data_IF_538546558035
#
_entry.id   IF_538546558035
#
_cell.length_a   1.000
_cell.length_b   1.000
_cell.length_c   1.000
_cell.angle_alpha   90.00
_cell.angle_beta   90.00
_cell.angle_gamma   90.00
#
_symmetry.space_group_name_H-M   'P 1'
#
loop_
_entity.id
_entity.type
_entity.pdbx_description
1 polymer ?
#
# COMPACT_ATOMS: atom_id res chain seq x y z
N UNK A 1 22.85 -25.09 0.83
CA UNK A 1 23.75 -23.86 0.71
C UNK A 1 23.45 -23.26 1.95
N UNK A 2 24.01 -22.34 2.67
CA UNK A 2 24.27 -21.71 3.44
C UNK A 2 23.27 -20.30 3.36
N UNK A 3 22.16 -20.11 4.44
CA UNK A 3 21.19 -18.71 3.67
C UNK A 3 21.67 -17.66 4.65
N UNK A 4 21.37 -16.52 4.54
CA UNK A 4 21.44 -15.66 5.30
C UNK A 4 20.04 -14.97 5.53
N UNK A 5 20.16 -15.17 6.65
CA UNK A 5 18.10 -14.19 7.13
C UNK A 5 18.71 -12.89 7.78
N UNK A 6 17.72 -11.70 6.68
CA UNK A 6 17.48 -10.39 7.76
C UNK A 6 16.40 -10.10 7.93
N UNK A 7 16.24 -9.50 8.84
CA UNK A 7 14.40 -8.78 9.43
C UNK A 7 14.01 -7.84 9.62
N UNK A 8 12.92 -7.10 9.28
CA UNK A 8 12.60 -5.70 9.24
C UNK A 8 11.80 -5.52 9.58
N UNK A 9 11.28 -4.29 9.97
CA UNK A 9 10.04 -3.65 10.09
C UNK A 9 9.77 -2.27 10.19
N UNK A 10 8.96 -2.15 8.94
CA UNK A 10 8.22 -0.94 8.58
C UNK A 10 7.05 -0.11 8.96
N UNK A 11 6.74 0.39 9.89
CA UNK A 11 5.50 0.73 10.22
C UNK A 11 5.03 -0.29 11.20
N UNK A 12 3.59 -1.05 10.93
CA UNK A 12 3.19 -2.52 11.53
C UNK A 12 3.05 -3.69 10.31
N UNK A 13 4.35 -3.71 9.57
CA UNK A 13 5.15 -4.76 8.63
C UNK A 13 6.28 -4.62 8.80
N UNK A 14 5.71 -6.34 9.15
CA UNK A 14 7.10 -6.85 9.79
C UNK A 14 7.86 -7.90 8.12
N UNK A 15 9.05 -8.04 7.74
CA UNK A 15 9.11 -8.54 6.93
C UNK A 15 10.58 -9.31 7.30
N UNK A 16 10.67 -10.86 6.31
CA UNK A 16 11.90 -11.07 6.17
C UNK A 16 12.70 -11.60 5.22
N UNK A 17 13.75 -10.93 4.54
CA UNK A 17 14.78 -11.52 3.31
C UNK A 17 15.27 -12.36 3.59
N UNK A 18 15.51 -13.91 2.90
CA UNK A 18 16.41 -14.91 2.91
C UNK A 18 17.07 -14.51 1.78
N UNK A 19 18.49 -14.73 1.72
CA UNK A 19 19.26 -14.60 0.46
C UNK A 19 20.51 -15.73 0.30
N UNK A 20 21.19 -16.67 -0.58
CA UNK A 20 22.25 -17.22 -0.28
C UNK A 20 23.43 -16.54 0.07
N UNK A 21 24.17 -17.18 1.32
CA UNK A 21 25.48 -16.64 1.69
C UNK A 21 26.50 -16.45 0.96
N UNK A 22 27.25 -16.60 -0.42
CA UNK A 22 27.95 -16.37 -1.41
C UNK A 22 27.31 -14.71 -2.18
N UNK A 23 26.51 -14.21 -1.83
CA UNK A 23 25.81 -12.88 -1.84
C UNK A 23 25.82 -11.92 -0.97
N UNK A 24 26.56 -12.05 0.15
CA UNK A 24 26.42 -11.50 0.89
C UNK A 24 26.97 -10.01 0.71
N UNK A 25 28.15 -9.56 0.25
CA UNK A 25 28.62 -8.48 -0.28
C UNK A 25 27.96 -7.93 -0.95
N UNK A 26 27.13 -8.38 -2.27
CA UNK A 26 26.62 -7.94 -3.43
C UNK A 26 24.50 -7.06 -2.15
N UNK A 27 24.16 -8.16 -1.31
CA UNK A 27 23.27 -7.79 -0.61
C UNK A 27 23.33 -6.96 0.49
N UNK A 28 24.55 -6.81 0.94
CA UNK A 28 24.62 -5.50 1.76
C UNK A 28 24.89 -4.22 1.19
N UNK A 29 25.09 -3.97 0.21
CA UNK A 29 25.16 -2.76 -0.82
C UNK A 29 23.67 -2.56 -1.25
N UNK A 30 22.71 -3.33 -1.90
CA UNK A 30 21.40 -3.32 -2.08
C UNK A 30 20.51 -3.18 -0.49
N UNK A 31 20.79 -3.41 0.11
CA UNK A 31 19.66 -3.54 1.48
C UNK A 31 20.53 -2.43 2.38
N UNK A 32 21.35 -1.30 1.78
CA UNK A 32 21.87 0.09 3.33
C UNK A 32 20.60 0.76 2.85
N UNK A 33 20.20 0.69 2.00
CA UNK A 33 18.55 1.60 2.37
C UNK A 33 17.55 1.34 3.33
N UNK A 34 17.94 -0.33 3.68
CA UNK A 34 16.68 -0.58 4.50
C UNK A 34 17.15 -0.69 5.97
N UNK A 35 18.36 -0.68 6.39
CA UNK A 35 19.34 -0.81 7.53
C UNK A 35 18.72 -0.23 9.03
N UNK A 36 18.26 1.15 8.39
CA UNK A 36 17.58 1.98 9.72
C UNK A 36 16.35 1.04 9.99
N UNK A 37 15.71 -0.24 9.11
CA UNK A 37 14.16 -0.82 9.46
C UNK A 37 14.90 -2.48 10.24
N UNK A 38 16.23 -2.54 10.43
CA UNK A 38 16.60 -3.80 10.66
C UNK A 38 16.15 -4.36 11.92
N UNK A 39 15.53 -5.12 12.67
CA UNK A 39 15.16 -5.63 13.82
C UNK A 39 15.29 -7.19 13.86
N UNK A 40 15.06 -7.62 15.33
CA UNK A 40 15.30 -9.08 15.72
C UNK A 40 14.01 -9.93 14.91
N UNK A 41 13.82 -11.29 14.53
CA UNK A 41 12.75 -12.18 13.91
C UNK A 41 11.77 -11.78 15.16
N UNK A 42 11.60 -11.40 16.55
CA UNK A 42 10.59 -11.84 17.04
C UNK A 42 9.90 -10.43 16.82
N UNK A 43 10.77 -9.50 16.62
CA UNK A 43 9.68 -7.90 16.35
C UNK A 43 9.01 -8.14 15.03
N UNK A 44 9.76 -8.63 13.87
CA UNK A 44 9.04 -8.70 12.65
C UNK A 44 7.87 -9.71 12.92
N UNK A 45 7.73 -10.90 13.49
CA UNK A 45 7.31 -11.51 13.38
C UNK A 45 5.77 -11.02 14.24
N UNK A 46 5.92 -10.55 15.19
CA UNK A 46 5.07 -10.18 16.51
C UNK A 46 4.20 -8.16 15.71
N UNK A 47 4.75 -8.19 14.17
CA UNK A 47 4.10 -7.14 13.75
C UNK A 47 2.72 -7.57 13.02
N UNK A 48 1.68 -6.26 13.42
CA UNK A 48 0.69 -6.93 12.83
C UNK A 48 0.41 -7.74 11.38
N UNK A 49 0.96 -7.14 10.54
CA UNK A 49 0.90 -8.03 9.34
C UNK A 49 2.58 -8.61 9.01
N UNK A 50 2.77 -9.84 8.25
CA UNK A 50 4.25 -9.97 7.87
C UNK A 50 4.51 -10.98 6.66
N UNK A 51 5.58 -10.54 5.57
CA UNK A 51 5.90 -11.60 4.52
C UNK A 51 6.68 -11.64 4.99
N UNK A 52 7.42 -12.97 3.60
CA UNK A 52 9.34 -13.17 3.57
C UNK A 52 8.72 -13.27 2.32
N UNK A 53 10.20 -12.85 1.94
CA UNK A 53 10.89 -12.84 0.33
C UNK A 53 12.69 -13.65 0.45
N UNK A 54 12.40 -14.71 -0.57
CA UNK A 54 13.71 -15.39 -0.49
C UNK A 54 14.08 -15.68 -2.01
N UNK A 55 15.73 -15.11 -2.16
CA UNK A 55 16.16 -14.77 -3.05
C UNK A 55 17.02 -15.88 -3.40
N UNK A 56 16.77 -16.30 -4.90
CA UNK A 56 17.44 -17.70 -5.29
C UNK A 56 18.06 -17.66 -6.76
N UNK A 57 19.19 -18.05 -7.22
CA UNK A 57 19.62 -18.22 -8.85
C UNK A 57 18.75 -19.33 -9.23
N UNK A 58 18.41 -19.45 -9.83
CA UNK A 58 18.24 -20.38 -10.81
C UNK A 58 19.74 -21.11 -11.88
N UNK A 59 19.35 -22.68 -11.44
CA UNK A 59 20.07 -23.57 -11.80
C UNK A 59 20.29 -23.52 -13.68
N UNK A 60 19.66 -22.95 -13.81
CA UNK A 60 19.29 -22.98 -16.12
C UNK A 60 18.62 -21.97 -16.18
N UNK A 61 18.64 -21.96 -17.90
CA UNK A 61 17.65 -20.69 -18.09
C UNK A 61 16.41 -20.40 -17.73
N UNK A 62 16.04 -18.80 -17.07
CA UNK A 62 14.61 -18.59 -16.48
C UNK A 62 13.68 -18.96 -17.70
N UNK A 63 12.68 -19.79 -17.40
CA UNK A 63 11.56 -20.30 -17.77
C UNK A 63 9.96 -20.15 -17.16
N UNK A 64 9.46 -20.08 -18.49
CA UNK A 64 7.56 -19.95 -17.58
C UNK A 64 7.58 -21.12 -16.87
N UNK A 65 7.39 -20.70 -15.86
CA UNK A 65 7.23 -22.57 -14.99
C UNK A 65 5.72 -23.20 -15.52
N UNK A 66 5.99 -24.43 -15.45
CA UNK A 66 5.21 -25.54 -15.88
C UNK A 66 3.88 -25.23 -15.08
N UNK A 67 2.55 -25.58 -15.76
CA UNK A 67 1.48 -24.82 -15.28
C UNK A 67 0.73 -23.33 -15.42
N UNK A 68 2.01 -22.67 -15.28
CA UNK A 68 1.42 -21.18 -15.49
C UNK A 68 0.49 -21.00 -16.55
N UNK A 69 -0.46 -20.47 -15.87
CA UNK A 69 -1.95 -19.62 -17.11
C UNK A 69 -2.09 -18.09 -16.49
N UNK A 70 -1.36 -17.56 -17.90
CA UNK A 70 -1.52 -16.01 -18.17
C UNK A 70 -2.58 -15.50 -17.86
N UNK A 71 -2.65 -14.33 -16.53
CA UNK A 71 -4.30 -13.88 -16.63
C UNK A 71 -4.54 -12.23 -16.73
N UNK A 72 -2.87 -11.77 -16.75
CA UNK A 72 -2.56 -10.34 -16.85
C UNK A 72 -1.26 -10.06 -17.58
N UNK A 73 -1.29 -9.28 -18.34
CA UNK A 73 -0.17 -8.60 -19.05
C UNK A 73 0.12 -7.12 -19.18
N UNK A 74 1.00 -6.74 -18.53
CA UNK A 74 1.24 -5.13 -18.47
C UNK A 74 3.05 -5.13 -19.26
N UNK A 75 3.07 -4.05 -20.18
CA UNK A 75 3.73 -4.11 -21.05
C UNK A 75 4.23 -2.39 -21.36
N UNK A 76 4.66 -1.83 -20.40
CA UNK A 76 4.81 -0.45 -20.08
C UNK A 76 6.50 0.01 -20.21
N UNK A 77 7.31 1.10 -21.23
CA UNK A 77 8.57 1.67 -20.67
C UNK A 77 9.67 0.82 -20.38
N UNK A 78 9.98 0.01 -21.32
CA UNK A 78 10.43 -1.20 -20.75
C UNK A 78 10.11 -2.06 -19.65
N UNK A 79 9.30 -1.92 -19.02
CA UNK A 79 9.07 -2.93 -18.53
C UNK A 79 7.86 -3.98 -18.80
N UNK A 80 8.23 -5.30 -18.66
CA UNK A 80 6.93 -5.96 -19.21
C UNK A 80 6.74 -7.37 -17.60
N UNK A 81 5.67 -7.07 -17.45
CA UNK A 81 5.25 -7.92 -16.25
C UNK A 81 4.25 -8.75 -16.57
N UNK A 82 3.56 -10.26 -16.79
CA UNK A 82 2.72 -10.93 -16.76
C UNK A 82 2.59 -11.63 -15.76
N UNK A 83 1.56 -11.80 -14.90
CA UNK A 83 1.03 -12.47 -13.92
C UNK A 83 -0.38 -13.44 -14.82
N UNK A 84 -0.01 -14.31 -13.28
CA UNK A 84 -1.36 -15.46 -13.16
C UNK A 84 -1.19 -16.78 -12.42
N UNK A 85 -1.74 -17.43 -12.83
CA UNK A 85 -1.80 -18.58 -11.54
C UNK A 85 -1.01 -19.85 -11.97
N UNK A 86 -0.73 -20.23 -10.30
CA UNK A 86 0.17 -21.71 -10.18
C UNK A 86 0.02 -22.62 -9.61
N UNK A 87 -1.01 -23.15 -10.78
CA UNK A 87 -1.90 -23.85 -9.19
C UNK A 87 -2.68 -23.45 -9.02
N UNK A 88 -3.70 -24.18 -8.01
CA UNK A 88 -4.54 -23.75 -7.03
C UNK A 88 -4.26 -22.50 -5.86
N UNK A 89 -3.18 -22.48 -5.47
CA UNK A 89 -2.72 -22.17 -4.46
C UNK A 89 -1.86 -21.09 -4.43
N UNK A 90 -0.61 -20.94 -5.82
CA UNK A 90 0.05 -19.92 -6.01
C UNK A 90 -0.20 -18.88 -7.17
N UNK A 91 0.59 -17.95 -7.35
CA UNK A 91 0.21 -16.56 -8.26
C UNK A 91 1.97 -16.76 -8.52
N UNK A 92 2.22 -16.42 -10.54
CA UNK A 92 3.62 -16.47 -10.68
C UNK A 92 3.39 -14.87 -11.53
N UNK A 93 4.89 -14.05 -11.15
CA UNK A 93 4.91 -12.64 -12.16
C UNK A 93 6.26 -13.22 -12.44
N UNK A 94 6.02 -13.10 -14.27
CA UNK A 94 7.23 -13.54 -14.69
C UNK A 94 7.43 -11.66 -15.18
N UNK A 95 8.91 -11.19 -15.01
CA UNK A 95 9.05 -10.00 -14.79
C UNK A 95 10.65 -9.75 -15.71
N UNK A 96 10.44 -8.28 -16.58
CA UNK A 96 11.62 -8.09 -17.19
C UNK A 96 11.57 -6.29 -16.63
N UNK A 97 12.15 -6.01 -15.81
CA UNK A 97 12.62 -4.83 -15.30
C UNK A 97 14.12 -4.65 -15.63
N UNK A 98 14.09 -3.61 -16.41
CA UNK A 98 15.59 -3.10 -17.14
C UNK A 98 16.12 -3.93 -18.00
N UNK A 99 17.15 -4.65 -17.50
CA UNK A 99 17.73 -5.48 -18.73
C UNK A 99 17.68 -7.28 -17.89
N UNK A 100 17.48 -7.17 -16.95
CA UNK A 100 16.88 -8.55 -15.88
C UNK A 100 15.62 -9.02 -15.85
N UNK A 101 15.67 -10.02 -16.15
CA UNK A 101 14.63 -11.26 -16.13
C UNK A 101 14.72 -12.23 -14.94
N UNK A 102 13.06 -12.03 -14.19
CA UNK A 102 13.34 -12.51 -12.48
C UNK A 102 11.69 -13.51 -12.93
N UNK A 103 11.45 -13.95 -11.92
CA UNK A 103 10.08 -14.87 -11.48
C UNK A 103 9.77 -14.92 -9.87
N UNK A 104 8.44 -14.18 -9.94
CA UNK A 104 8.46 -14.34 -8.11
C UNK A 104 7.24 -15.44 -8.39
N UNK A 105 6.95 -15.84 -7.67
CA UNK A 105 6.38 -17.19 -7.17
C UNK A 105 6.07 -16.71 -5.84
N UNK A 106 4.38 -16.74 -5.94
CA UNK A 106 3.84 -16.57 -4.14
C UNK A 106 2.63 -17.30 -4.10
N UNK A 107 2.28 -17.13 -2.48
CA UNK A 107 0.67 -17.60 -2.14
C UNK A 107 -0.16 -16.57 -2.86
N UNK A 108 -1.34 -17.24 -2.57
CA UNK A 108 -2.37 -16.33 -2.66
C UNK A 108 -2.18 -15.22 -1.85
N UNK A 109 -1.69 -15.29 -0.71
CA UNK A 109 -1.67 -14.41 0.90
C UNK A 109 -0.62 -13.50 1.10
N UNK A 110 0.09 -13.83 -0.31
CA UNK A 110 1.34 -12.95 -0.70
C UNK A 110 2.34 -12.95 0.89
N UNK A 111 2.30 -14.15 1.81
CA UNK A 111 3.35 -14.39 3.23
C UNK A 111 4.35 -14.89 2.79
N UNK A 112 4.21 -15.72 1.64
CA UNK A 112 5.66 -16.16 1.54
C UNK A 112 5.72 -16.04 0.02
N UNK A 113 7.05 -15.63 -0.54
CA UNK A 113 6.96 -15.15 -1.75
C UNK A 113 8.86 -15.46 -1.94
N UNK A 114 8.75 -16.12 -3.32
CA UNK A 114 10.73 -16.48 -3.74
C UNK A 114 10.53 -15.64 -5.28
N UNK A 115 11.77 -15.23 -5.25
CA UNK A 115 12.33 -14.35 -5.94
C UNK A 115 13.13 -14.82 -7.16
N UNK A 116 13.16 -15.99 -8.06
CA UNK A 116 14.16 -16.61 -8.81
C UNK A 116 14.48 -15.34 -10.42
N UNK A 117 15.95 -15.18 -9.78
CA UNK A 117 16.58 -14.63 -10.81
C UNK A 117 17.59 -15.54 -11.60
N UNK A 118 18.16 -14.48 -12.52
CA UNK A 118 18.83 -15.67 -13.92
C UNK A 118 20.61 -16.34 -13.30
N UNK A 119 20.77 -17.08 -13.34
CA UNK A 119 22.27 -17.76 -12.97
C UNK A 119 23.07 -16.41 -12.58
N UNK A 120 24.43 -16.94 -11.78
CA UNK A 120 25.07 -15.99 -11.63
C UNK A 120 24.92 -14.28 -11.59
N UNK A 121 23.99 -13.77 -11.36
CA UNK A 121 23.41 -13.03 -10.89
C UNK A 121 23.86 -12.39 -9.73
N UNK A 122 23.91 -12.97 -8.68
CA UNK A 122 25.16 -12.41 -7.43
C UNK A 122 26.46 -12.34 -7.66
N UNK A 123 26.70 -12.87 -8.83
CA UNK A 123 28.17 -12.72 -8.63
C UNK A 123 28.74 -11.81 -9.85
N UNK A 124 27.99 -11.50 -10.40
CA UNK A 124 28.46 -10.57 -11.61
C UNK A 124 27.71 -8.55 -10.83
N UNK A 125 28.76 -7.77 -10.63
CA UNK A 125 28.54 -6.73 -10.36
C UNK A 125 27.49 -5.52 -10.92
N UNK A 126 27.82 -5.57 -12.42
CA UNK A 126 27.09 -5.16 -13.46
C UNK A 126 25.43 -5.66 -13.51
N UNK A 127 25.13 -6.48 -12.59
CA UNK A 127 23.66 -6.76 -12.20
C UNK A 127 23.25 -6.08 -10.85
N UNK A 128 23.95 -5.90 -10.17
CA UNK A 128 24.04 -5.02 -8.93
C UNK A 128 22.41 -4.17 -9.22
N UNK A 129 22.16 -3.08 -10.39
CA UNK A 129 21.79 -1.97 -9.91
C UNK A 129 20.08 -2.44 -10.56
N UNK A 130 19.92 -3.54 -11.54
CA UNK A 130 18.77 -4.26 -12.08
C UNK A 130 18.09 -5.06 -11.16
N UNK A 131 19.34 -5.68 -10.39
CA UNK A 131 18.59 -6.38 -9.03
C UNK A 131 18.07 -5.75 -7.64
N UNK A 132 18.73 -4.65 -7.62
CA UNK A 132 18.44 -3.62 -6.72
C UNK A 132 16.85 -2.71 -6.90
N UNK A 133 16.95 -2.86 -8.24
CA UNK A 133 15.44 -2.02 -8.81
C UNK A 133 14.62 -3.38 -8.49
N UNK A 134 14.85 -4.33 -8.72
CA UNK A 134 13.36 -5.37 -8.76
C UNK A 134 13.23 -5.70 -7.50
N UNK A 135 14.24 -5.48 -6.44
CA UNK A 135 14.25 -6.38 -4.92
C UNK A 135 12.91 -4.99 -4.50
N UNK A 136 13.31 -3.57 -4.78
CA UNK A 136 12.92 -2.40 -3.85
C UNK A 136 11.30 -2.47 -4.69
N UNK A 137 11.64 -2.95 -6.16
CA UNK A 137 10.09 -2.66 -6.08
C UNK A 137 9.17 -4.07 -5.75
N UNK A 138 9.88 -5.11 -5.64
CA UNK A 138 9.06 -6.19 -5.10
C UNK A 138 9.09 -5.76 -3.45
N UNK A 139 9.66 -5.29 -2.70
CA UNK A 139 9.44 -5.29 -1.15
C UNK A 139 8.01 -4.57 -1.11
N UNK A 140 8.25 -2.74 -2.23
CA UNK A 140 7.35 -2.63 -2.62
C UNK A 140 6.02 -2.61 -2.55
N UNK A 141 5.39 -4.00 -3.39
CA UNK A 141 4.82 -4.82 -3.88
C UNK A 141 3.87 -5.52 -2.41
N UNK A 142 4.74 -6.18 -2.15
CA UNK A 142 4.61 -6.65 -0.82
C UNK A 142 4.22 -6.50 -0.15
N UNK A 143 4.81 -5.07 0.30
CA UNK A 143 4.72 -4.49 1.40
C UNK A 143 2.86 -3.49 1.54
N UNK A 144 2.50 -3.05 -0.09
CA UNK A 144 1.28 -2.88 -0.05
C UNK A 144 0.55 -3.59 -0.19
N UNK A 145 0.54 -4.79 -0.78
CA UNK A 145 -0.29 -5.96 -0.72
C UNK A 145 -0.54 -6.83 1.15
N UNK A 146 0.39 -6.30 1.70
CA UNK A 146 0.25 -6.58 3.21
C UNK A 146 -0.59 -5.91 3.90
N UNK A 147 0.06 -4.54 3.57
CA UNK A 147 -0.49 -3.11 4.46
C UNK A 147 -1.59 -3.06 4.28
N UNK A 148 -1.93 -3.16 3.32
CA UNK A 148 -3.85 -2.44 2.86
C UNK A 148 -3.54 -1.01 3.00
N UNK A 149 -3.21 -0.22 1.72
CA UNK A 149 -2.98 0.98 2.02
C UNK A 149 -4.05 1.33 1.68
N UNK A 150 -4.71 2.50 2.40
CA UNK A 150 -5.96 3.09 2.13
C UNK A 150 -5.45 4.60 1.54
N UNK A 151 -5.37 4.91 0.04
CA UNK A 151 -5.14 6.47 -0.42
C UNK A 151 -6.29 7.31 -0.13
N UNK A 152 -6.56 8.13 0.41
CA UNK A 152 -7.25 9.53 0.37
C UNK A 152 -6.60 10.59 -0.67
N UNK A 153 -7.14 10.83 -1.59
CA UNK A 153 -6.77 11.93 -2.38
C UNK A 153 -7.20 12.71 -2.61
N UNK A 154 -6.72 14.32 -3.08
CA UNK A 154 -6.63 15.62 -2.62
C UNK A 154 -8.12 15.82 -3.88
N UNK A 155 -9.28 16.20 -3.62
CA UNK A 155 -10.46 16.42 -4.41
C UNK A 155 -11.88 15.83 -3.89
N UNK A 156 -12.75 15.71 -5.01
CA UNK A 156 -14.17 15.20 -4.97
C UNK A 156 -14.59 14.90 -5.87
N UNK A 157 -14.58 13.44 -5.43
CA UNK A 157 -14.40 12.34 -6.90
C UNK A 157 -16.05 11.77 -6.53
N UNK A 158 -17.45 12.15 -6.11
CA UNK A 158 -18.80 11.69 -5.58
C UNK A 158 -19.06 11.45 -6.85
N UNK A 159 -19.53 10.51 -7.33
CA UNK A 159 -20.94 9.97 -8.21
C UNK A 159 -22.20 10.41 -7.92
N UNK A 160 -22.95 10.65 -8.81
CA UNK A 160 -24.29 10.95 -8.70
C UNK A 160 -25.28 9.77 -7.83
N UNK A 161 -26.20 10.22 -7.10
CA UNK A 161 -26.58 9.18 -6.11
C UNK A 161 -27.01 9.62 -4.86
N UNK A 162 -27.59 8.92 -3.65
CA UNK A 162 -27.43 9.52 -2.67
C UNK A 162 -25.91 9.06 -1.67
N UNK A 163 -26.19 10.08 -0.71
CA UNK A 163 -24.55 9.94 0.32
C UNK A 163 -24.59 8.64 0.36
N UNK A 164 -25.03 8.03 0.79
CA UNK A 164 -25.52 6.48 1.42
C UNK A 164 -24.97 5.74 0.33
N UNK A 165 -25.38 6.07 -1.15
CA UNK A 165 -24.54 5.24 -1.96
C UNK A 165 -23.12 5.25 -2.09
N UNK A 166 -22.68 6.67 -2.29
CA UNK A 166 -21.17 7.21 -2.18
C UNK A 166 -20.65 6.40 -1.36
N UNK A 167 -20.73 6.45 -0.17
CA UNK A 167 -20.41 5.55 1.41
C UNK A 167 -20.27 4.02 0.49
N UNK A 168 -20.99 3.55 0.34
CA UNK A 168 -21.18 1.51 0.66
C UNK A 168 -20.19 1.40 -0.88
N UNK A 169 -20.15 2.47 -1.97
CA UNK A 169 -19.18 2.30 -2.89
C UNK A 169 -17.17 1.67 -2.48
N UNK A 170 -17.15 1.84 -1.34
CA UNK A 170 -16.05 1.98 -0.67
C UNK A 170 -16.19 0.45 0.56
N UNK A 171 -17.44 0.21 1.08
CA UNK A 171 -17.80 -0.89 1.75
C UNK A 171 -19.04 -1.01 1.73
N UNK A 172 -19.70 -2.30 0.48
CA UNK A 172 -20.95 -2.93 0.27
C UNK A 172 -21.65 -2.82 1.68
N UNK A 173 -21.41 -3.57 2.44
CA UNK A 173 -21.82 -4.36 3.65
C UNK A 173 -21.67 -3.26 5.21
N UNK A 174 -20.64 -2.52 4.92
CA UNK A 174 -20.96 -1.19 5.88
C UNK A 174 -22.42 -0.68 6.82
N UNK A 175 -22.42 -1.26 7.85
CA UNK A 175 -23.91 -0.68 8.55
C UNK A 175 -23.69 0.26 8.47
N UNK A 176 -24.64 1.09 9.62
CA UNK A 176 -25.12 2.46 9.80
C UNK A 176 -24.44 3.56 10.75
N UNK A 177 -24.11 2.53 11.78
CA UNK A 177 -22.97 3.03 12.99
C UNK A 177 -21.48 3.53 12.18
N UNK A 178 -21.21 2.34 11.34
CA UNK A 178 -19.82 2.42 10.64
C UNK A 178 -20.30 3.72 9.98
N UNK A 179 -21.59 4.02 8.46
CA UNK A 179 -21.18 5.24 7.81
C UNK A 179 -21.73 6.52 8.75
N UNK A 180 -22.13 6.23 9.73
CA UNK A 180 -21.94 7.60 11.16
C UNK A 180 -20.68 8.12 11.43
N UNK A 181 -20.04 6.81 12.08
CA UNK A 181 -18.72 7.25 12.44
C UNK A 181 -17.90 7.76 11.19
N UNK A 182 -18.03 7.19 10.30
CA UNK A 182 -16.95 7.48 8.93
C UNK A 182 -17.10 9.03 9.04
N UNK A 183 -18.34 9.47 8.69
CA UNK A 183 -18.87 11.13 8.69
C UNK A 183 -18.21 12.08 9.50
N UNK A 184 -18.73 11.38 10.82
CA UNK A 184 -18.35 12.07 11.95
C UNK A 184 -16.84 12.33 11.67
N UNK A 185 -15.95 11.33 11.72
CA UNK A 185 -14.35 11.64 12.06
C UNK A 185 -14.15 12.39 10.85
N UNK A 186 -14.49 12.10 9.57
CA UNK A 186 -14.42 13.61 8.30
C UNK A 186 -14.72 14.60 8.71
N UNK A 187 -15.20 15.23 9.84
CA UNK A 187 -16.60 16.14 9.82
C UNK A 187 -17.64 16.84 9.01
N UNK A 188 -18.09 15.94 8.52
CA UNK A 188 -19.18 15.35 7.50
C UNK A 188 -20.30 15.50 8.29
N UNK A 189 -20.51 16.05 9.74
CA UNK A 189 -21.31 16.24 10.65
C UNK A 189 -22.97 16.67 9.81
N UNK A 190 -22.68 17.57 9.31
CA UNK A 190 -23.53 18.44 8.75
C UNK A 190 -24.63 17.56 7.27
N UNK A 191 -24.04 16.43 7.30
CA UNK A 191 -24.90 15.15 6.44
C UNK A 191 -26.50 15.26 7.52
N UNK A 192 -26.38 15.00 8.88
CA UNK A 192 -27.67 14.54 9.26
C UNK A 192 -28.53 15.99 9.50
N UNK A 193 -27.79 17.43 9.19
CA UNK A 193 -28.75 18.51 9.50
C UNK A 193 -29.66 18.39 7.76
N UNK A 194 -29.14 17.85 7.01
CA UNK A 194 -29.67 17.56 5.34
C UNK A 194 -31.02 16.87 5.73
N UNK A 195 -32.36 17.58 4.98
CA UNK A 195 -33.79 16.89 5.11
C UNK A 195 -34.14 15.47 5.35
N UNK A 196 -32.97 14.62 4.38
CA UNK A 196 -32.79 13.45 4.09
C UNK A 196 -31.76 12.48 4.88
N UNK A 197 -30.58 13.76 5.52
CA UNK A 197 -29.37 12.81 6.04
C UNK A 197 -28.81 12.08 5.12
N UNK A 198 -28.75 10.90 4.95
CA UNK A 198 -27.38 10.21 4.15
C UNK A 198 -28.31 9.92 2.55
N UNK A 199 -30.02 9.65 2.95
CA UNK A 199 -30.42 9.42 1.52
C UNK A 199 -30.94 10.63 0.75
N UNK A 200 -29.62 12.12 1.34
CA UNK A 200 -29.92 12.94 0.45
C UNK A 200 -29.15 12.75 -1.11
N UNK A 201 -29.72 13.17 -1.89
CA UNK A 201 -29.48 13.04 -3.36
C UNK A 201 -28.51 13.98 -3.67
N UNK A 202 -27.25 13.55 -4.63
CA UNK A 202 -26.17 14.79 -4.97
C UNK A 202 -25.54 14.36 -6.23
N UNK A 203 -25.65 15.41 -6.93
CA UNK A 203 -25.31 15.34 -8.72
C UNK A 203 -25.94 16.20 -9.37
N UNK A 204 -26.11 16.57 -10.48
CA UNK A 204 -26.21 17.51 -11.54
C UNK A 204 -27.76 17.51 -11.55
N UNK A 205 -28.44 17.63 -10.94
CA UNK A 205 -30.42 17.43 -10.60
C UNK A 205 -30.55 17.81 -8.81
N UNK A 206 -29.42 17.63 -8.27
CA UNK A 206 -29.80 17.15 -6.87
C UNK A 206 -29.04 18.16 -5.86
N UNK A 207 -28.87 18.00 -4.58
CA UNK A 207 -28.79 18.73 -3.33
C UNK A 207 -27.01 19.47 -4.14
N UNK A 208 -26.66 20.10 -4.00
CA UNK A 208 -25.51 21.06 -4.46
C UNK A 208 -24.73 20.91 -3.62
N UNK A 209 -23.77 20.46 -2.91
CA UNK A 209 -23.07 20.28 -1.94
C UNK A 209 -21.89 21.68 -2.40
N UNK A 210 -21.25 21.94 -1.64
CA UNK A 210 -19.81 22.95 -1.71
C UNK A 210 -18.63 21.79 -1.86
N UNK A 211 -17.91 22.58 -2.24
CA UNK A 211 -15.84 21.75 -2.35
C UNK A 211 -16.04 21.23 -1.16
N UNK A 212 -15.87 21.67 -0.24
CA UNK A 212 -15.35 21.11 1.05
C UNK A 212 -16.19 20.14 1.72
N UNK A 213 -17.47 19.99 1.39
CA UNK A 213 -18.69 19.66 1.86
C UNK A 213 -18.59 18.11 1.09
N UNK A 214 -18.20 17.81 -0.20
CA UNK A 214 -17.98 17.48 -1.05
C UNK A 214 -16.96 16.25 -0.61
N UNK A 215 -15.72 16.90 -0.22
CA UNK A 215 -14.41 16.42 -0.14
C UNK A 215 -14.51 15.76 0.80
N UNK A 216 -14.94 16.42 2.20
CA UNK A 216 -15.32 15.43 3.55
C UNK A 216 -16.26 13.95 3.18
N UNK A 217 -17.21 14.33 2.43
CA UNK A 217 -18.10 13.09 2.63
C UNK A 217 -16.81 12.12 1.52
N UNK A 218 -16.36 12.50 0.82
CA UNK A 218 -14.68 11.45 0.06
C UNK A 218 -13.68 11.01 0.65
N UNK A 219 -13.06 12.03 1.69
CA UNK A 219 -12.55 11.72 2.66
C UNK A 219 -13.44 10.47 3.97
N UNK A 220 -14.93 10.24 4.31
CA UNK A 220 -15.38 9.71 4.76
C UNK A 220 -15.67 8.00 4.36
N UNK A 221 -16.29 8.71 2.78
CA UNK A 221 -16.31 7.11 2.31
C UNK A 221 -14.85 6.27 2.05
N UNK A 222 -13.64 6.96 1.85
CA UNK A 222 -12.36 6.36 2.08
C UNK A 222 -11.81 5.61 3.16
N UNK A 223 -11.85 6.46 4.18
CA UNK A 223 -12.45 5.70 6.12
C UNK A 223 -12.93 4.78 6.14
N UNK A 224 -14.17 3.84 5.44
CA UNK A 224 -15.19 2.91 5.20
C UNK A 224 -14.40 1.57 4.59
N UNK A 225 -13.11 1.91 3.39
CA UNK A 225 -12.66 0.78 3.46
C UNK A 225 -11.55 0.30 4.38
N UNK A 226 -11.15 -1.10 4.59
CA UNK A 226 -10.04 -1.84 5.43
C UNK A 226 -8.53 -2.01 5.02
N UNK A 227 -8.14 -1.16 5.92
CA UNK A 227 -6.40 -0.99 5.74
C UNK A 227 -6.00 -0.57 7.22
N UNK A 228 -4.47 -0.93 7.16
CA UNK A 228 -3.86 -0.61 8.26
C UNK A 228 -2.86 0.52 8.22
N UNK A 229 -2.61 1.04 6.82
CA UNK A 229 -2.10 2.51 6.52
C UNK A 229 -3.04 3.71 5.87
N UNK A 230 -3.17 4.77 6.29
CA UNK A 230 -3.88 5.54 5.75
C UNK A 230 -2.47 6.88 4.97
N UNK A 231 -2.81 6.98 3.27
CA UNK A 231 -2.19 8.02 3.00
C UNK A 231 -3.28 8.79 2.45
N UNK A 232 -2.86 10.19 3.49
CA UNK A 232 -3.71 10.94 3.12
C UNK A 232 -2.84 11.71 1.95
N UNK A 233 -3.07 12.70 0.94
CA UNK A 233 -2.83 13.33 -0.21
C UNK A 233 -3.02 14.87 -0.04
N UNK A 234 -2.83 15.73 0.68
CA UNK A 234 -3.33 17.20 0.98
C UNK A 234 -4.86 17.36 1.19
N UNK A 235 -5.20 16.45 1.89
CA UNK A 235 -6.79 16.07 2.34
C UNK A 235 -7.65 17.53 2.54
N UNK A 236 -6.69 18.37 3.13
CA UNK A 236 -7.67 19.51 3.95
C UNK A 236 -7.20 20.66 3.04
N UNK A 237 -6.74 20.96 1.88
CA UNK A 237 -6.55 21.89 0.90
C UNK A 237 -7.59 22.86 0.86
N UNK A 238 -8.95 22.62 1.21
CA UNK A 238 -9.96 23.35 0.87
C UNK A 238 -10.50 23.86 1.85
N UNK A 239 -10.03 22.77 3.38
CA UNK A 239 -10.76 23.33 4.45
C UNK A 239 -10.41 24.42 4.87
N UNK A 240 -11.31 25.11 6.26
CA UNK A 240 -10.86 26.31 6.72
C UNK A 240 -10.26 25.53 7.78
N UNK A 241 -9.43 26.66 8.75
CA UNK A 241 -8.22 26.39 9.61
C UNK A 241 -8.77 25.57 11.43
N UNK A 242 -9.88 25.46 11.01
CA UNK A 242 -11.00 25.29 12.25
C UNK A 242 -11.26 24.09 11.94
N UNK A 243 -11.70 23.68 11.02
CA UNK A 243 -12.70 21.77 10.24
C UNK A 243 -11.19 21.49 9.86
N UNK A 244 -9.85 21.82 9.62
CA UNK A 244 -8.64 21.24 9.62
C UNK A 244 -8.24 20.54 10.82
N UNK A 245 -7.86 21.51 11.96
CA UNK A 245 -7.65 20.88 12.63
C UNK A 245 -8.81 19.53 13.78
N UNK A 246 -9.96 20.05 13.50
CA UNK A 246 -10.66 19.27 14.24
C UNK A 246 -10.64 17.46 13.21
N UNK A 247 -10.44 17.65 11.88
CA UNK A 247 -10.31 16.80 11.05
C UNK A 247 -9.27 15.98 11.98
N UNK A 248 -7.77 16.46 11.45
CA UNK A 248 -7.32 15.55 12.07
C UNK A 248 -7.03 15.58 13.73
N UNK A 249 -7.51 15.85 14.15
CA UNK A 249 -7.74 15.62 16.20
C UNK A 249 -8.69 14.25 15.84
N UNK A 250 -9.80 14.13 15.26
CA UNK A 250 -11.03 12.86 14.83
C UNK A 250 -9.69 11.78 14.38
N UNK A 251 -8.76 12.03 13.11
CA UNK A 251 -8.36 11.00 12.77
C UNK A 251 -7.22 10.34 13.35
N UNK A 252 -6.18 11.28 13.75
CA UNK A 252 -5.44 10.53 14.83
C UNK A 252 -5.81 9.90 16.06
N UNK A 253 -6.91 10.05 16.51
CA UNK A 253 -7.97 9.78 17.71
C UNK A 253 -8.25 8.19 17.26
N UNK A 254 -9.07 8.26 16.11
CA UNK A 254 -9.94 7.21 16.08
C UNK A 254 -9.34 6.11 14.78
N UNK A 255 -8.08 6.58 14.50
CA UNK A 255 -7.11 5.64 14.03
C UNK A 255 -5.80 5.63 14.65
N UNK A 256 -5.28 5.58 16.17
CA UNK A 256 -4.26 5.63 16.73
C UNK A 256 -3.53 4.21 16.58
N UNK A 257 -3.86 3.47 16.09
CA UNK A 257 -3.83 1.85 15.75
C UNK A 257 -2.93 1.67 14.49
N UNK A 258 -3.17 2.86 13.57
CA UNK A 258 -3.12 2.59 12.51
C UNK A 258 -2.03 3.54 12.08
N UNK A 259 -1.20 3.30 11.01
CA UNK A 259 -0.05 4.21 10.37
C UNK A 259 -0.83 5.22 9.70
N UNK A 260 -0.16 6.67 9.61
CA UNK A 260 -0.59 7.48 9.48
C UNK A 260 -0.01 8.33 8.28
N UNK A 261 0.15 8.71 7.40
CA UNK A 261 1.19 9.05 6.78
C UNK A 261 0.33 10.24 5.37
N UNK A 262 0.88 11.52 5.80
CA UNK A 262 0.31 12.94 5.72
C UNK A 262 1.37 13.46 4.40
N UNK A 263 0.94 13.55 2.75
CA UNK A 263 1.29 14.92 2.38
C UNK A 263 0.93 16.20 2.35
N UNK A 264 2.01 17.26 2.87
CA UNK A 264 0.97 18.16 3.28
C UNK A 264 2.01 19.41 2.81
N UNK A 265 1.24 20.54 2.40
CA UNK A 265 2.42 21.75 2.76
C UNK A 265 2.07 22.72 3.69
N UNK A 266 1.24 22.63 4.26
CA UNK A 266 0.65 22.98 5.46
C UNK A 266 1.59 22.90 7.05
N UNK A 267 1.92 23.36 7.62
CA UNK A 267 3.07 23.57 8.72
C UNK A 267 1.90 23.20 9.97
N UNK A 268 1.48 23.33 10.45
CA UNK A 268 0.43 23.23 11.61
C UNK A 268 0.04 21.48 11.47
N UNK A 269 -0.50 21.04 9.98
CA UNK A 269 -0.31 19.44 10.18
C UNK A 269 0.88 18.61 10.21
N UNK A 270 1.95 19.01 9.64
CA UNK A 270 3.39 18.54 9.58
C UNK A 270 3.80 18.53 11.36
N UNK A 271 3.50 19.77 11.65
CA UNK A 271 4.28 19.69 13.74
C UNK A 271 3.34 19.19 14.41
N UNK A 272 2.50 17.94 13.91
CA UNK A 272 1.75 17.12 14.72
C UNK A 272 2.23 15.47 14.28
N UNK A 273 2.77 15.56 13.21
CA UNK A 273 3.03 14.44 12.95
C UNK A 273 4.52 13.82 13.57
N UNK A 274 5.04 12.74 14.36
CA UNK A 274 5.71 12.45 14.84
C UNK A 274 6.78 12.64 14.20
N UNK A 275 6.79 11.78 13.03
CA UNK A 275 7.96 12.04 12.23
C UNK A 275 7.86 12.89 11.25
N UNK A 276 8.76 13.36 10.48
CA UNK A 276 8.39 14.45 9.16
C UNK A 276 9.80 14.26 7.88
N UNK A 277 9.35 14.09 7.02
CA UNK A 277 10.37 13.97 5.55
C UNK A 277 10.23 14.91 4.68
N UNK A 278 11.50 15.95 4.64
CA UNK A 278 11.31 17.18 3.66
C UNK A 278 12.30 16.82 2.18
N UNK A 279 10.72 16.88 1.52
CA UNK A 279 11.64 16.12 -0.45
C UNK A 279 12.25 17.91 -0.73
#
# INVERSE_FOLDING_TARGET
MESIIKHYQVAHVGFSLSYPDSSQDMMAVLLEAYQAFECDEQVASAALTSFSLTLNESGEELRKPAGFKEECRQDEEGQLIISGSLGEKQKAFLMAMTDMKSILVTGHDYQHSSLLVPAGTFSQKSASGSLKATVDTLLMLLYAMRSHIVYIEQGNTLMSGTIRDNLLLANPVATDEQLTEALHVACADFVFSLPAGMDTKIGEHATRLSGDQAQRIAIARSLLREGNILLLDEISSSLDAETEKLLFDRLFTSYSDKTIICVTHRKEVADRCQEQIRL
#
